data_IF_218844998415
#
_entry.id   IF_218844998415
#
_cell.length_a   1.000
_cell.length_b   1.000
_cell.length_c   1.000
_cell.angle_alpha   90.00
_cell.angle_beta   90.00
_cell.angle_gamma   90.00
#
_symmetry.space_group_name_H-M   'P 1'
#
loop_
_entity.id
_entity.type
_entity.pdbx_description
1 polymer ?
#
# COMPACT_ATOMS: atom_id res chain seq x y z
N UNK A 1 -20.01 2.58 8.06
CA UNK A 1 -18.63 1.93 8.51
C UNK A 1 -18.57 1.22 9.70
N UNK A 2 -19.38 1.86 10.55
CA UNK A 2 -19.64 0.87 12.25
C UNK A 2 -19.93 -1.22 11.96
N UNK A 3 -20.62 -1.42 10.58
CA UNK A 3 -20.79 -3.11 10.42
C UNK A 3 -19.50 -3.33 10.22
N UNK A 4 -18.26 -2.29 8.84
CA UNK A 4 -16.89 -2.64 8.83
C UNK A 4 -15.95 -2.98 10.17
N UNK A 5 -16.22 -2.15 11.14
CA UNK A 5 -15.32 -2.39 11.92
C UNK A 5 -15.61 -3.51 13.25
N UNK A 6 -17.06 -3.64 13.39
CA UNK A 6 -17.93 -4.42 13.89
C UNK A 6 -17.28 -6.18 13.52
N UNK A 7 -17.61 -6.05 12.10
CA UNK A 7 -16.88 -7.16 11.07
C UNK A 7 -14.92 -7.35 11.74
N UNK A 8 -14.37 -6.30 11.31
CA UNK A 8 -13.14 -6.43 11.53
C UNK A 8 -12.16 -6.64 13.27
N UNK A 9 -13.36 -6.41 13.92
CA UNK A 9 -12.85 -6.50 15.22
C UNK A 9 -12.72 -8.25 15.20
N UNK A 10 -13.76 -9.16 14.64
CA UNK A 10 -13.72 -10.68 14.78
C UNK A 10 -12.51 -11.29 13.78
N UNK A 11 -11.70 -10.32 12.53
CA UNK A 11 -10.58 -10.44 12.27
C UNK A 11 -9.46 -11.12 12.63
N UNK A 12 -8.19 -10.67 12.10
CA UNK A 12 -6.81 -11.22 12.47
C UNK A 12 -6.49 -10.10 13.76
N UNK A 13 -5.97 -11.09 14.70
CA UNK A 13 -5.88 -9.80 15.88
C UNK A 13 -4.30 -9.86 16.54
N UNK A 14 -3.24 -10.64 15.57
CA UNK A 14 -2.07 -10.37 15.97
C UNK A 14 -1.25 -11.12 14.90
N UNK A 15 -0.09 -10.51 14.13
CA UNK A 15 0.54 -11.12 12.90
C UNK A 15 1.19 -12.19 12.67
N UNK A 16 0.56 -13.40 14.03
CA UNK A 16 1.14 -14.45 13.71
C UNK A 16 -0.16 -15.16 13.02
N UNK A 17 -1.07 -14.58 12.62
CA UNK A 17 -2.75 -15.12 12.34
C UNK A 17 -2.53 -14.61 10.68
N UNK A 18 -1.47 -13.89 10.25
CA UNK A 18 -1.22 -13.69 8.95
C UNK A 18 -1.11 -14.91 7.93
N UNK A 19 -2.39 -15.06 6.90
CA UNK A 19 -2.12 -15.51 5.83
C UNK A 19 -0.63 -15.31 4.61
N UNK A 20 -0.13 -16.04 4.68
CA UNK A 20 1.12 -15.61 3.33
C UNK A 20 1.37 -16.44 2.40
N UNK A 21 1.51 -16.24 1.62
CA UNK A 21 1.87 -17.16 0.04
C UNK A 21 3.26 -17.21 0.28
N UNK A 22 3.56 -18.65 1.09
CA UNK A 22 5.15 -18.68 0.66
C UNK A 22 5.94 -19.44 -0.37
N UNK A 23 6.27 -18.46 -1.30
CA UNK A 23 7.58 -19.43 -2.55
C UNK A 23 8.39 -20.93 -2.09
N UNK A 24 8.01 -21.67 -2.87
CA UNK A 24 8.63 -22.76 -3.29
C UNK A 24 10.49 -22.70 -3.30
N UNK A 25 11.36 -23.65 -3.45
CA UNK A 25 12.76 -23.77 -3.13
C UNK A 25 13.20 -24.08 -4.68
N UNK A 26 12.36 -24.34 -5.64
CA UNK A 26 12.79 -24.88 -6.32
C UNK A 26 12.34 -25.74 -8.29
N UNK A 27 11.36 -24.89 -7.90
CA UNK A 27 10.48 -25.31 -9.50
C UNK A 27 9.83 -24.18 -10.14
N UNK A 28 10.52 -23.40 -11.44
CA UNK A 28 9.96 -22.52 -12.12
C UNK A 28 8.81 -22.71 -12.20
N UNK A 29 8.16 -21.52 -11.72
CA UNK A 29 6.28 -21.37 -11.24
C UNK A 29 6.40 -20.69 -9.93
N UNK A 30 7.15 -21.67 -9.27
CA UNK A 30 6.81 -21.22 -7.95
C UNK A 30 7.63 -20.14 -6.73
N UNK A 31 7.60 -19.32 -7.47
CA UNK A 31 8.56 -18.51 -7.24
C UNK A 31 7.64 -16.89 -6.81
N UNK A 32 7.99 -15.92 -6.18
CA UNK A 32 7.80 -14.57 -5.93
C UNK A 32 7.58 -13.78 -7.20
N UNK A 33 5.74 -13.66 -7.07
CA UNK A 33 5.72 -13.03 -8.59
C UNK A 33 6.36 -11.61 -8.79
N UNK A 34 6.13 -10.68 -7.83
CA UNK A 34 7.54 -9.54 -8.06
C UNK A 34 9.00 -10.02 -8.71
N UNK A 35 9.77 -10.84 -7.85
CA UNK A 35 10.97 -11.23 -8.25
C UNK A 35 10.62 -11.56 -10.21
N UNK A 36 9.38 -12.50 -10.18
CA UNK A 36 9.30 -13.22 -11.86
C UNK A 36 9.13 -12.23 -12.87
N UNK A 37 8.50 -10.51 -12.44
CA UNK A 37 7.98 -9.63 -13.45
C UNK A 37 9.04 -8.56 -13.01
N UNK A 38 9.30 -8.16 -12.00
CA UNK A 38 9.88 -7.04 -11.40
C UNK A 38 11.69 -6.96 -11.96
N UNK A 39 12.73 -8.41 -11.47
CA UNK A 39 13.62 -8.47 -11.51
C UNK A 39 14.07 -8.87 -13.17
N UNK A 40 12.77 -9.10 -13.61
CA UNK A 40 12.84 -10.11 -15.21
C UNK A 40 12.27 -8.24 -16.33
N UNK A 41 11.18 -8.53 -16.96
CA UNK A 41 11.09 -7.94 -17.80
C UNK A 41 9.90 -5.98 -17.53
N UNK A 42 10.22 -6.11 -16.17
CA UNK A 42 10.19 -4.57 -15.59
C UNK A 42 11.13 -4.31 -14.62
N UNK A 43 12.05 -4.69 -14.80
CA UNK A 43 13.00 -4.19 -13.99
C UNK A 43 13.19 -2.40 -14.41
N UNK A 44 13.47 -1.74 -12.94
CA UNK A 44 13.44 -0.77 -12.91
C UNK A 44 11.98 0.03 -12.10
N UNK A 45 11.24 -1.06 -12.48
CA UNK A 45 9.89 0.22 -12.07
C UNK A 45 9.59 0.48 -10.92
N UNK A 46 10.08 -0.19 -10.31
CA UNK A 46 9.88 0.41 -8.66
C UNK A 46 11.42 1.07 -8.29
N UNK A 47 12.53 1.35 -8.95
CA UNK A 47 13.36 1.87 -8.38
C UNK A 47 13.29 3.54 -8.97
N UNK A 48 14.65 3.72 -9.53
CA UNK A 48 14.56 5.32 -9.79
C UNK A 48 15.02 5.32 -11.49
N UNK A 49 14.69 4.48 -12.04
CA UNK A 49 14.93 4.21 -13.50
C UNK A 49 13.22 4.33 -14.07
N UNK A 50 12.60 4.95 -13.90
CA UNK A 50 11.42 5.42 -14.23
C UNK A 50 11.56 6.14 -15.56
N UNK A 51 11.20 6.19 -16.80
CA UNK A 51 11.89 7.17 -18.36
C UNK A 51 12.08 8.59 -18.11
N UNK A 52 11.43 9.15 -17.05
CA UNK A 52 11.20 10.87 -16.59
C UNK A 52 12.68 10.96 -15.51
N UNK A 53 13.39 9.83 -14.67
CA UNK A 53 14.27 9.66 -13.90
C UNK A 53 13.65 10.00 -12.76
N UNK A 54 12.48 9.82 -12.27
CA UNK A 54 12.00 9.97 -11.03
C UNK A 54 11.59 8.39 -9.94
N UNK A 55 11.96 8.50 -8.85
CA UNK A 55 11.58 7.49 -8.18
C UNK A 55 9.81 7.31 -7.99
N UNK A 56 9.62 5.72 -7.86
CA UNK A 56 8.41 5.29 -7.66
C UNK A 56 7.62 6.40 -6.61
N UNK A 57 6.10 6.82 -6.49
CA UNK A 57 5.66 7.63 -5.31
C UNK A 57 6.13 6.34 -3.88
N UNK A 58 5.89 5.37 -4.25
CA UNK A 58 6.30 4.18 -2.94
C UNK A 58 7.72 4.54 -2.19
N UNK A 59 8.61 4.84 -2.77
CA UNK A 59 10.08 5.24 -2.67
C UNK A 59 9.80 6.95 -2.00
N UNK A 60 9.39 7.64 -2.62
CA UNK A 60 8.96 9.09 -2.58
C UNK A 60 8.78 9.51 -1.05
N UNK A 61 7.62 9.05 -0.64
CA UNK A 61 6.85 9.07 0.47
C UNK A 61 7.49 8.20 1.68
N UNK A 62 8.24 7.54 1.04
CA UNK A 62 9.28 6.72 2.62
C UNK A 62 10.77 7.30 2.58
N UNK A 63 11.49 8.61 1.77
CA UNK A 63 12.38 9.31 1.80
C UNK A 63 12.14 10.76 2.50
N UNK A 64 13.06 10.03 4.00
CA UNK A 64 12.70 11.34 5.02
C UNK A 64 13.09 13.28 4.30
N UNK A 65 13.82 13.15 3.18
CA UNK A 65 14.53 13.98 2.46
C UNK A 65 13.52 14.73 1.64
N UNK A 66 12.47 13.59 1.11
CA UNK A 66 11.10 14.10 0.13
C UNK A 66 10.27 15.08 0.81
N UNK A 67 9.56 15.95 -0.02
CA UNK A 67 8.48 16.89 0.48
C UNK A 67 7.24 16.19 0.70
N UNK A 68 7.00 14.97 -0.13
CA UNK A 68 5.99 14.58 0.07
C UNK A 68 6.15 13.53 1.43
N UNK A 69 6.76 13.10 2.28
CA UNK A 69 7.09 12.26 3.44
C UNK A 69 6.95 13.36 4.24
N UNK A 70 5.70 13.15 5.16
CA UNK A 70 4.97 13.98 6.23
C UNK A 70 5.26 13.85 7.97
N UNK A 71 5.48 12.52 7.83
CA UNK A 71 5.72 11.96 9.18
C UNK A 71 6.81 11.86 10.21
N UNK A 72 8.73 12.22 9.42
CA UNK A 72 9.35 11.91 9.41
C UNK A 72 9.77 12.36 10.69
N UNK A 73 8.97 13.23 11.30
CA UNK A 73 9.66 13.47 12.64
C UNK A 73 9.28 12.48 13.71
N UNK A 74 8.53 11.89 13.31
CA UNK A 74 7.89 10.23 14.38
C UNK A 74 8.26 9.25 13.63
N UNK A 75 8.85 9.24 12.40
CA UNK A 75 8.77 7.95 11.61
C UNK A 75 10.07 8.13 11.07
N UNK A 76 11.25 6.75 11.03
CA UNK A 76 12.29 7.03 10.14
C UNK A 76 12.22 5.13 9.31
N UNK A 77 12.28 5.51 7.85
CA UNK A 77 11.48 4.44 6.79
C UNK A 77 12.67 3.88 6.17
N UNK A 78 13.83 4.16 6.51
CA UNK A 78 15.13 3.77 6.07
C UNK A 78 15.30 2.00 5.58
N UNK A 79 14.77 1.45 6.74
CA UNK A 79 14.79 -0.33 6.57
C UNK A 79 13.71 -0.94 5.59
N UNK A 80 12.68 -0.12 5.80
CA UNK A 80 11.50 0.05 4.62
C UNK A 80 11.49 0.02 3.13
N UNK A 81 12.01 1.46 3.09
CA UNK A 81 12.21 2.12 2.08
C UNK A 81 13.71 1.10 1.38
N UNK A 82 14.61 0.57 1.61
CA UNK A 82 15.45 -0.45 1.19
C UNK A 82 14.64 -1.75 0.93
N UNK A 83 13.52 -2.24 2.02
CA UNK A 83 12.81 -3.35 1.45
C UNK A 83 12.28 -3.10 -0.35
N UNK A 84 11.62 -2.14 -0.27
CA UNK A 84 10.81 -1.89 -1.42
C UNK A 84 11.81 -1.49 -2.47
N UNK A 85 13.11 -0.98 -2.36
CA UNK A 85 13.91 -0.12 -3.43
C UNK A 85 14.92 -1.13 -4.19
N UNK A 86 14.78 -1.22 -5.46
CA UNK A 86 15.30 -1.74 -6.46
C UNK A 86 15.76 -1.13 -7.16
N UNK A 87 16.99 -1.22 -7.33
CA UNK A 87 18.00 -0.37 -7.90
C UNK A 87 17.95 -0.51 -9.41
N UNK A 88 19.28 0.08 -10.10
CA UNK A 88 18.64 0.65 -11.79
C UNK A 88 19.20 -0.68 -12.43
N UNK A 89 20.06 -1.37 -11.53
CA UNK A 89 20.28 -2.47 -12.57
C UNK A 89 18.99 -3.62 -12.97
N UNK A 90 18.71 -3.41 -11.14
CA UNK A 90 17.24 -4.05 -11.57
C UNK A 90 16.78 -5.68 -10.98
N UNK A 91 18.21 -5.98 -11.04
CA UNK A 91 17.87 -7.67 -10.64
C UNK A 91 17.72 -8.17 -9.59
N UNK A 92 17.96 -7.71 -8.35
CA UNK A 92 17.86 -8.40 -7.62
C UNK A 92 17.48 -7.11 -6.24
N UNK A 93 16.85 -7.31 -4.99
CA UNK A 93 17.02 -6.74 -3.59
C UNK A 93 16.77 -7.77 -2.99
N UNK A 94 17.00 -7.85 -1.95
CA UNK A 94 16.83 -8.62 -0.25
C UNK A 94 15.54 -8.85 0.39
N UNK A 95 14.80 -7.94 -0.37
CA UNK A 95 13.09 -7.77 0.02
C UNK A 95 11.89 -7.84 -0.83
N UNK A 96 11.05 -7.30 -1.15
CA UNK A 96 10.15 -7.82 -1.92
C UNK A 96 10.48 -8.07 -3.42
N UNK A 97 11.56 -7.93 -3.95
CA UNK A 97 11.86 -9.03 -5.21
C UNK A 97 12.32 -9.88 -4.60
N UNK A 98 13.00 -10.13 -3.65
CA UNK A 98 13.93 -11.27 -3.50
C UNK A 98 13.04 -12.25 -3.47
N UNK A 99 13.36 -13.70 -4.20
CA UNK A 99 12.98 -14.79 -5.20
C UNK A 99 12.20 -15.72 -4.12
N UNK A 100 11.84 -14.92 -3.11
CA UNK A 100 11.67 -16.66 -1.94
C UNK A 100 10.75 -15.69 -0.72
N UNK A 101 10.65 -14.60 -1.31
CA UNK A 101 9.81 -13.16 -0.33
C UNK A 101 8.58 -13.70 -0.34
N UNK A 102 8.31 -14.04 1.01
CA UNK A 102 6.39 -14.41 1.33
C UNK A 102 5.97 -13.29 0.80
N UNK A 103 4.48 -13.31 0.17
CA UNK A 103 3.77 -12.79 -0.21
C UNK A 103 2.48 -12.20 0.97
N UNK A 104 2.05 -11.54 1.16
CA UNK A 104 1.01 -11.23 1.80
C UNK A 104 -0.39 -11.07 1.28
N UNK A 105 -1.59 -12.38 1.91
CA UNK A 105 -2.71 -12.44 1.15
C UNK A 105 -3.86 -11.63 2.24
N UNK A 106 -3.79 -12.46 3.40
CA UNK A 106 -4.73 -11.45 4.53
C UNK A 106 -3.74 -10.98 6.08
N UNK A 107 -3.54 -10.11 6.21
CA UNK A 107 -3.00 -9.79 7.30
C UNK A 107 -3.78 -8.96 8.76
N UNK A 108 -2.66 -9.11 9.64
CA UNK A 108 -2.83 -8.26 10.56
C UNK A 108 -3.10 -7.10 10.63
N UNK A 109 -2.15 -6.11 10.15
CA UNK A 109 -2.13 -4.65 9.35
C UNK A 109 -3.47 -4.13 8.50
N UNK A 110 -3.62 -5.08 7.28
CA UNK A 110 -4.44 -5.36 6.54
C UNK A 110 -5.92 -4.61 7.56
N UNK A 111 -6.28 -6.07 8.49
CA UNK A 111 -7.48 -5.48 9.58
C UNK A 111 -7.17 -4.12 10.65
N UNK A 112 -6.53 -3.76 10.87
CA UNK A 112 -5.82 -2.99 11.90
C UNK A 112 -6.32 -1.67 10.78
N UNK A 113 -5.72 -1.59 10.10
CA UNK A 113 -5.87 -0.44 8.95
C UNK A 113 -7.81 -0.32 8.54
N UNK A 114 -8.55 -1.76 8.75
CA UNK A 114 -9.97 -1.34 8.10
C UNK A 114 -10.46 -0.82 9.36
N UNK A 115 -9.87 -1.56 10.52
CA UNK A 115 -10.21 -0.97 11.89
C UNK A 115 -10.00 0.73 11.88
N UNK A 116 -8.86 1.13 11.76
CA UNK A 116 -8.86 2.62 12.01
C UNK A 116 -9.46 3.57 11.05
N UNK A 117 -9.11 3.07 9.73
CA UNK A 117 -10.48 3.93 8.81
C UNK A 117 -12.15 4.27 9.10
N UNK A 118 -12.69 2.20 9.62
CA UNK A 118 -13.86 3.03 10.32
C UNK A 118 -13.94 3.43 11.17
N UNK A 119 -13.33 2.90 12.19
CA UNK A 119 -13.81 3.68 13.53
C UNK A 119 -13.39 5.53 13.16
N UNK A 120 -12.45 5.68 12.81
CA UNK A 120 -12.53 7.39 12.39
C UNK A 120 -13.85 8.24 11.54
N UNK A 121 -14.11 7.32 10.57
CA UNK A 121 -15.49 7.38 9.86
C UNK A 121 -16.29 7.62 11.01
N UNK A 122 -16.54 6.88 11.73
CA UNK A 122 -17.67 6.82 12.94
C UNK A 122 -17.27 7.53 13.77
N UNK A 123 -16.35 8.03 14.56
CA UNK A 123 -16.09 8.50 16.02
C UNK A 123 -14.78 9.94 15.75
N UNK A 124 -14.22 9.94 14.78
CA UNK A 124 -13.29 11.11 14.38
C UNK A 124 -11.63 10.23 15.03
N UNK A 125 -10.59 10.97 15.11
CA UNK A 125 -9.22 10.62 15.09
C UNK A 125 -9.44 10.29 16.35
N UNK A 126 -10.11 10.44 17.41
CA UNK A 126 -9.52 10.16 18.81
C UNK A 126 -9.80 8.07 18.50
N UNK A 127 -11.19 8.09 17.58
CA UNK A 127 -11.31 6.19 17.57
C UNK A 127 -10.50 5.70 17.11
N UNK A 128 -10.03 6.08 15.69
CA UNK A 128 -8.92 5.59 14.38
C UNK A 128 -7.98 5.33 15.08
N UNK A 129 -7.53 6.19 16.00
CA UNK A 129 -6.26 6.24 16.16
C UNK A 129 -5.13 5.09 17.10
N UNK A 130 -5.91 4.49 18.39
CA UNK A 130 -5.43 3.15 18.49
C UNK A 130 -4.96 2.50 17.82
N UNK A 131 -5.76 2.09 16.19
CA UNK A 131 -6.03 1.30 15.49
C UNK A 131 -4.44 1.23 14.77
N UNK A 132 -4.46 3.01 14.22
CA UNK A 132 -3.20 3.11 13.37
C UNK A 132 -2.07 3.01 14.30
N UNK A 133 -2.02 3.28 15.69
CA UNK A 133 -0.60 3.13 16.40
C UNK A 133 -0.63 1.64 16.93
N UNK A 134 -1.18 0.74 17.09
CA UNK A 134 -1.32 -0.78 16.95
C UNK A 134 -0.14 -1.26 15.65
N UNK A 135 -0.60 -0.80 14.35
CA UNK A 135 0.08 -0.80 13.33
C UNK A 135 1.38 -0.12 13.61
N UNK A 136 1.90 0.96 13.87
CA UNK A 136 3.23 1.57 14.10
C UNK A 136 3.78 1.08 15.25
N UNK A 137 3.37 0.46 16.15
CA UNK A 137 3.79 -0.65 17.01
C UNK A 137 4.30 -1.94 16.53
N UNK A 138 3.50 -2.49 15.80
CA UNK A 138 3.77 -4.07 14.92
C UNK A 138 5.23 -3.62 13.60
N UNK A 139 4.99 -2.33 13.02
CA UNK A 139 6.50 -1.79 12.22
C UNK A 139 7.26 -1.64 13.02
N UNK A 140 7.29 -0.93 14.40
CA UNK A 140 8.88 -0.83 15.18
C UNK A 140 9.05 -2.36 15.87
N UNK A 141 8.08 -3.32 15.65
CA UNK A 141 8.44 -4.43 16.41
C UNK A 141 9.29 -5.18 15.00
N UNK A 142 9.29 -3.91 13.57
CA UNK A 142 10.03 -5.03 12.29
C UNK A 142 9.11 -5.48 11.53
N UNK A 143 7.94 -5.03 11.62
CA UNK A 143 7.03 -6.04 10.89
C UNK A 143 7.08 -6.68 10.20
N UNK A 144 7.21 -6.89 8.52
CA UNK A 144 7.12 -8.35 7.62
C UNK A 144 8.72 -7.71 7.07
N UNK A 145 9.43 -6.82 7.68
CA UNK A 145 11.40 -7.25 7.15
C UNK A 145 11.74 -8.48 7.44
N UNK A 146 12.49 -8.99 6.63
CA UNK A 146 13.80 -10.24 7.08
C UNK A 146 14.08 -9.99 7.59
N UNK A 147 15.27 -10.69 7.79
CA UNK A 147 16.65 -11.23 8.14
C UNK A 147 17.51 -9.96 7.93
N UNK A 148 17.99 -9.92 6.38
CA UNK A 148 18.17 -8.91 5.39
C UNK A 148 18.42 -7.26 5.95
N UNK A 149 17.43 -6.67 6.74
CA UNK A 149 17.02 -5.75 6.91
C UNK A 149 17.45 -5.22 8.60
N UNK A 150 17.79 -6.66 9.19
CA UNK A 150 17.84 -5.95 10.32
C UNK A 150 19.11 -5.52 11.21
N UNK A 151 19.84 -4.86 10.39
CA UNK A 151 21.33 -3.94 10.62
C UNK A 151 20.59 -2.59 10.13
N UNK A 152 19.31 -2.21 9.50
CA UNK A 152 18.77 -1.00 9.12
C UNK A 152 17.97 -0.61 10.34
N UNK A 153 17.85 1.21 10.19
CA UNK A 153 17.23 1.60 11.05
C UNK A 153 16.05 1.90 10.69
N UNK A 154 14.71 1.81 11.57
CA UNK A 154 13.61 1.70 11.59
C UNK A 154 12.55 2.55 12.89
N UNK A 155 12.06 3.39 12.61
CA UNK A 155 11.60 3.78 14.06
C UNK A 155 9.96 4.34 13.65
N UNK A 156 8.63 3.90 14.62
CA UNK A 156 7.27 4.33 14.70
C UNK A 156 6.97 4.69 15.88
N UNK A 157 7.23 5.79 15.99
CA UNK A 157 6.57 6.69 17.38
C UNK A 157 5.38 6.58 17.11
N UNK A 158 4.56 6.76 18.19
CA UNK A 158 2.97 6.30 18.13
C UNK A 158 2.48 7.98 17.97
N UNK A 159 1.73 7.90 16.78
CA UNK A 159 1.22 9.62 16.83
C UNK A 159 0.07 9.91 17.81
N UNK A 160 -0.34 10.93 17.82
CA UNK A 160 -1.42 11.77 19.18
C UNK A 160 -2.04 12.66 18.12
N UNK A 161 -3.54 12.58 18.86
CA UNK A 161 -4.18 13.41 18.05
C UNK A 161 -3.53 15.17 17.54
N UNK A 162 -3.38 15.55 18.05
CA UNK A 162 -2.66 16.78 17.68
C UNK A 162 -1.26 16.45 16.61
N UNK A 163 -1.02 15.97 16.25
CA UNK A 163 -0.26 15.79 14.62
C UNK A 163 -0.98 15.62 13.47
N UNK A 164 -2.31 15.18 13.95
CA UNK A 164 -3.07 15.79 12.74
C UNK A 164 -4.21 17.02 12.74
N UNK A 165 -3.94 17.35 13.85
CA UNK A 165 -4.42 19.24 13.95
C UNK A 165 -4.01 19.98 12.91
N UNK A 166 -4.28 21.09 12.81
CA UNK A 166 -3.79 22.26 11.63
C UNK A 166 -2.53 22.72 12.31
N UNK A 167 -1.21 22.18 11.43
CA UNK A 167 -0.13 22.78 11.55
C UNK A 167 0.68 22.11 12.38
N UNK A 168 -0.09 20.08 12.29
CA UNK A 168 0.82 19.55 13.10
C UNK A 168 1.62 18.75 11.51
N UNK A 169 2.11 17.82 12.56
CA UNK A 169 3.29 16.70 11.39
C UNK A 169 2.37 16.24 10.34
N UNK A 170 0.89 15.75 10.36
CA UNK A 170 0.66 15.01 9.61
C UNK A 170 -0.23 16.14 8.62
N UNK A 171 -0.20 17.61 9.08
CA UNK A 171 -1.59 17.95 8.91
C UNK A 171 -0.94 20.08 9.14
N UNK A 172 0.02 19.84 7.97
CA UNK A 172 1.03 21.04 7.67
C UNK A 172 0.00 21.82 6.53
N UNK A 173 -0.92 21.27 5.82
CA UNK A 173 -1.50 21.73 4.37
C UNK A 173 -3.13 22.25 5.35
N UNK A 174 -3.34 21.91 6.25
CA UNK A 174 -4.70 22.74 7.05
C UNK A 174 -5.91 22.47 6.91
N UNK A 175 -5.93 21.04 5.99
CA UNK A 175 -6.91 20.23 5.98
C UNK A 175 -8.26 19.79 7.37
N UNK A 176 -8.76 19.01 7.52
CA UNK A 176 -9.73 18.79 8.87
C UNK A 176 -8.77 17.43 9.41
N UNK A 177 -8.75 17.54 10.71
CA UNK A 177 -8.00 16.37 11.47
C UNK A 177 -8.52 15.29 11.29
N UNK A 178 -9.70 14.96 10.96
CA UNK A 178 -10.63 13.55 10.55
C UNK A 178 -10.29 13.42 8.89
N UNK A 179 -9.74 14.59 8.10
CA UNK A 179 -9.20 13.88 6.10
C UNK A 179 -8.01 13.90 6.70
N UNK A 180 -7.18 14.32 7.56
CA UNK A 180 -5.44 14.37 8.10
C UNK A 180 -5.24 12.68 8.43
N UNK A 181 -5.89 12.30 9.84
CA UNK A 181 -5.82 10.99 9.84
C UNK A 181 -5.83 10.33 9.06
N UNK A 182 -7.01 10.29 8.37
CA UNK A 182 -7.63 9.11 7.16
C UNK A 182 -7.12 9.09 6.24
N UNK A 183 -5.72 10.06 5.72
CA UNK A 183 -4.96 10.31 4.61
C UNK A 183 -3.66 9.28 4.78
N UNK A 184 -3.46 9.54 6.39
CA UNK A 184 -2.26 9.04 7.00
C UNK A 184 -2.31 7.26 7.33
N UNK A 185 -3.90 7.04 7.75
CA UNK A 185 -4.26 5.69 7.13
C UNK A 185 -4.35 4.84 6.06
N UNK A 186 -4.48 5.50 4.63
CA UNK A 186 -4.71 5.42 3.64
C UNK A 186 -3.34 5.65 2.44
N UNK A 187 -2.39 6.22 2.80
CA UNK A 187 -1.02 5.92 2.96
C UNK A 187 -0.26 4.84 3.41
N UNK A 188 -0.18 4.64 4.84
CA UNK A 188 0.16 3.01 5.46
C UNK A 188 -0.75 2.30 4.62
N UNK A 189 -1.77 2.42 4.36
CA UNK A 189 -2.21 1.38 3.48
C UNK A 189 -1.73 0.68 2.08
N UNK A 190 -1.11 1.64 1.72
CA UNK A 190 -0.37 2.01 0.50
C UNK A 190 1.07 1.76 0.40
N UNK A 191 1.55 2.15 1.42
CA UNK A 191 3.03 1.35 1.64
C UNK A 191 2.85 -0.21 2.28
N UNK A 192 2.38 -0.73 3.29
CA UNK A 192 2.26 -1.89 4.15
C UNK A 192 1.49 -3.03 3.01
N UNK A 193 0.52 -2.42 2.30
CA UNK A 193 -0.48 -3.18 1.53
C UNK A 193 -0.09 -3.11 -0.30
N UNK A 194 1.51 -3.09 -0.17
CA UNK A 194 2.19 -3.08 -1.65
C UNK A 194 1.96 -4.28 -2.20
N UNK A 195 1.51 -4.18 -3.34
CA UNK A 195 1.29 -6.20 -4.40
C UNK A 195 -0.24 -6.52 -3.81
N UNK A 196 -0.91 -5.70 -2.65
CA UNK A 196 -2.01 -6.40 -2.22
C UNK A 196 -3.13 -5.82 -2.97
N UNK A 197 -4.49 -6.24 -3.02
CA UNK A 197 -5.49 -6.00 -3.88
C UNK A 197 -6.02 -4.66 -3.39
N UNK A 198 -5.16 -4.51 -1.84
CA UNK A 198 -6.15 -3.28 -0.71
C UNK A 198 -5.64 -1.43 -1.69
N UNK A 199 -4.55 -1.22 -1.92
CA UNK A 199 -4.29 0.00 -2.22
C UNK A 199 -5.09 0.56 -4.03
N UNK A 200 -5.31 -0.84 -5.23
CA UNK A 200 -5.69 -1.10 -6.29
C UNK A 200 -7.60 -0.36 -5.81
N UNK A 201 -7.60 -1.40 -4.84
CA UNK A 201 -9.69 -0.53 -4.30
C UNK A 201 -9.61 0.78 -3.73
N UNK A 202 -8.41 1.20 -3.19
CA UNK A 202 -8.35 2.02 -2.18
C UNK A 202 -8.50 3.64 -3.50
N UNK A 203 -7.41 3.52 -4.65
CA UNK A 203 -7.56 4.02 -5.28
C UNK A 203 -8.47 4.19 -6.17
N UNK A 204 -9.47 3.06 -6.32
CA UNK A 204 -11.06 3.07 -7.53
C UNK A 204 -12.05 3.78 -6.11
N UNK A 205 -12.23 3.79 -4.91
CA UNK A 205 -13.30 4.10 -4.19
C UNK A 205 -13.05 5.24 -3.57
N UNK A 206 -11.79 6.32 -3.84
CA UNK A 206 -11.83 7.28 -2.76
C UNK A 206 -11.71 8.75 -3.82
N UNK A 207 -12.38 8.31 -5.25
CA UNK A 207 -11.62 9.53 -6.20
C UNK A 207 -12.81 10.64 -5.76
N UNK A 208 -14.16 10.23 -5.34
CA UNK A 208 -15.12 11.49 -5.91
C UNK A 208 -15.17 11.89 -4.38
N UNK A 209 -15.84 11.46 -3.70
CA UNK A 209 -15.35 12.23 -1.89
C UNK A 209 -14.64 12.42 -1.20
N UNK A 210 -13.49 11.64 -1.64
CA UNK A 210 -12.48 11.43 -0.50
C UNK A 210 -11.08 11.72 -0.92
N UNK A 211 -11.39 12.61 -2.12
CA UNK A 211 -10.31 13.22 -3.09
C UNK A 211 -8.77 13.30 -1.94
N UNK A 212 -9.29 14.58 -0.40
CA UNK A 212 -8.36 14.34 0.41
C UNK A 212 -7.52 13.68 0.68
N UNK A 213 -7.92 12.70 1.08
CA UNK A 213 -7.28 11.42 1.68
C UNK A 213 -6.87 10.32 0.71
N UNK A 214 -7.09 10.65 -0.95
CA UNK A 214 -6.28 9.54 -1.73
C UNK A 214 -4.99 9.72 -2.30
N UNK A 215 -4.51 8.77 -2.18
CA UNK A 215 -3.05 8.36 -2.73
C UNK A 215 -2.85 8.45 -4.04
N UNK A 216 -1.83 9.52 -4.35
CA UNK A 216 -2.18 10.27 -5.55
C UNK A 216 -1.68 8.97 -6.83
N UNK A 217 -2.57 8.38 -7.87
CA UNK A 217 -1.90 7.82 -8.45
C UNK A 217 -1.40 7.95 -9.63
N UNK A 218 -0.21 8.01 -9.49
CA UNK A 218 1.01 8.63 -10.66
C UNK A 218 0.91 7.75 -11.85
N UNK A 219 0.39 8.23 -12.81
CA UNK A 219 1.23 7.06 -14.47
C UNK A 219 2.10 7.74 -15.12
N UNK A 220 2.68 7.42 -15.46
CA UNK A 220 3.99 7.46 -16.29
C UNK A 220 4.38 7.36 -17.86
N UNK A 221 3.16 7.32 -18.11
CA UNK A 221 2.63 7.69 -19.71
C UNK A 221 2.01 8.93 -19.90
N UNK A 222 2.07 9.72 -21.48
CA UNK A 222 1.45 10.99 -21.40
C UNK A 222 0.33 10.71 -20.93
N UNK A 223 -0.98 10.30 -20.84
CA UNK A 223 -2.46 10.06 -20.74
C UNK A 223 -2.69 9.88 -18.72
N UNK A 224 -1.92 10.78 -18.68
CA UNK A 224 -2.22 10.83 -16.59
C UNK A 224 -3.40 11.05 -15.96
N UNK A 225 -4.27 11.21 -16.63
CA UNK A 225 -5.40 11.52 -16.94
C UNK A 225 -6.60 10.37 -16.55
N UNK A 226 -6.12 9.58 -16.86
CA UNK A 226 -6.93 8.19 -16.99
C UNK A 226 -6.25 7.54 -16.08
N UNK A 227 -7.22 6.55 -14.69
CA UNK A 227 -6.44 5.47 -14.09
C UNK A 227 -7.48 4.35 -14.36
N UNK A 228 -6.93 3.13 -13.98
CA UNK A 228 -7.59 1.81 -14.50
C UNK A 228 -8.95 1.27 -12.90
N UNK A 229 -10.27 1.26 -13.74
CA UNK A 229 -11.22 0.98 -13.00
C UNK A 229 -11.48 -0.29 -13.27
N UNK A 230 -11.24 -1.15 -13.85
CA UNK A 230 -11.31 -2.65 -13.80
C UNK A 230 -10.16 -3.23 -13.98
N UNK A 231 -10.45 -4.79 -13.43
CA UNK A 231 -9.50 -5.45 -13.84
C UNK A 231 -9.66 -6.02 -15.25
N UNK A 232 -8.81 -6.25 -16.55
CA UNK A 232 -8.63 -6.62 -17.90
C UNK A 232 -9.37 -7.99 -17.99
N UNK A 233 -10.27 -8.42 -18.58
CA UNK A 233 -10.33 -10.41 -18.41
C UNK A 233 -9.19 -10.62 -19.24
N UNK A 234 -9.50 -12.02 -18.14
CA UNK A 234 -8.00 -12.66 -18.59
C UNK A 234 -8.37 -13.43 -20.06
N UNK A 235 -6.88 -13.41 -20.88
CA UNK A 235 -7.36 -13.73 -22.06
C UNK A 235 -7.66 -15.02 -22.04
N UNK A 236 -7.12 -15.97 -21.49
CA UNK A 236 -7.60 -17.37 -21.25
C UNK A 236 -9.26 -17.13 -20.99
N UNK A 237 -9.60 -16.21 -20.68
CA UNK A 237 -11.33 -16.39 -19.86
C UNK A 237 -12.35 -15.87 -21.69
N UNK A 238 -11.53 -14.71 -22.24
CA UNK A 238 -11.73 -14.51 -23.23
C UNK A 238 -11.75 -16.02 -24.38
N UNK A 239 -10.91 -16.56 -24.23
CA UNK A 239 -10.46 -17.52 -25.26
C UNK A 239 -11.32 -19.09 -25.31
N UNK A 240 -11.82 -19.21 -23.73
CA UNK A 240 -12.28 -20.23 -23.37
C UNK A 240 -14.04 -20.62 -22.85
N UNK A 241 -14.25 -19.04 -23.05
CA UNK A 241 -15.16 -19.15 -21.97
C UNK A 241 -16.42 -18.93 -22.97
N UNK A 242 -16.97 -19.33 -23.59
CA UNK A 242 -18.42 -18.89 -24.63
C UNK A 242 -19.43 -18.01 -24.11
N UNK A 243 -19.64 -18.01 -22.74
CA UNK A 243 -20.04 -17.04 -22.19
C UNK A 243 -19.27 -15.73 -21.72
N UNK A 244 -18.26 -15.59 -21.90
CA UNK A 244 -17.40 -14.45 -21.70
C UNK A 244 -18.29 -13.46 -22.50
N UNK A 245 -18.46 -11.47 -22.26
CA UNK A 245 -18.95 -11.01 -23.04
C UNK A 245 -17.96 -10.97 -24.31
N UNK A 246 -18.93 -10.27 -25.27
CA UNK A 246 -18.06 -10.57 -26.55
C UNK A 246 -17.11 -9.26 -26.66
N UNK A 247 -17.38 -8.31 -26.15
CA UNK A 247 -16.25 -7.22 -25.91
C UNK A 247 -15.83 -6.98 -24.90
N UNK A 248 -14.63 -6.88 -24.18
CA UNK A 248 -14.22 -6.34 -23.13
C UNK A 248 -14.51 -4.59 -22.80
N UNK A 249 -15.03 -3.97 -22.13
CA UNK A 249 -15.71 -2.78 -21.77
C UNK A 249 -14.30 -1.79 -21.65
N UNK A 250 -13.12 -2.72 -21.66
CA UNK A 250 -11.91 -2.02 -21.51
C UNK A 250 -11.63 -1.29 -19.64
N UNK A 251 -10.19 -1.60 -19.64
CA UNK A 251 -9.62 -1.02 -18.36
C UNK A 251 -10.11 0.10 -17.31
N UNK A 252 -10.42 1.61 -18.20
CA UNK A 252 -10.99 2.61 -18.10
C UNK A 252 -12.21 2.70 -17.83
N UNK A 253 -12.98 1.98 -17.99
CA UNK A 253 -14.65 1.85 -17.92
C UNK A 253 -14.92 1.42 -16.86
N UNK A 254 -15.87 2.72 -15.83
CA UNK A 254 -15.82 2.33 -14.26
C UNK A 254 -17.34 0.99 -14.36
N UNK A 255 -16.65 0.41 -13.43
CA UNK A 255 -18.05 -0.49 -12.99
C UNK A 255 -19.28 0.10 -12.33
N UNK A 256 -20.43 -0.51 -11.96
CA UNK A 256 -21.59 -0.24 -11.44
C UNK A 256 -21.04 0.16 -9.68
N UNK A 257 -20.46 -0.48 -9.92
CA UNK A 257 -19.79 -0.49 -8.00
C UNK A 257 -19.55 1.29 -7.68
N UNK A 258 -18.65 1.93 -8.90
CA UNK A 258 -17.52 2.91 -9.03
C UNK A 258 -17.71 3.81 -9.78
N UNK A 259 -20.01 4.01 -10.21
CA UNK A 259 -20.46 5.19 -10.79
C UNK A 259 -20.82 5.98 -9.74
#
# INVERSE_FOLDING_TARGET
YSNALTAAQSGISNASGDMRYRPGSSVSGDTNLFWTILAGSRAGDLGNNSDDGTESYLLQILDATNALSRNHAKTDETARRAYYMIDASGTSNAGIIEEREPQNMVTYFENKLIMAEAAARSGGVAAGLPHLNDVRAWLNSGGHLNSSFSGLTYNYAPFVAADFDSGGIENADGISSDNAFLREVMEERYVSGFGMHMPYNDARRLRKSDSAIAVPYIMVDADNTRKPERMPYAQNELNSNSNAPAEDPGIFVKTPVNQ
#
